data_IF_083523239504
#
_entry.id   IF_083523239504
#
_cell.length_a   1.000
_cell.length_b   1.000
_cell.length_c   1.000
_cell.angle_alpha   90.00
_cell.angle_beta   90.00
_cell.angle_gamma   90.00
#
_symmetry.space_group_name_H-M   'P 1'
#
loop_
_entity.id
_entity.type
_entity.pdbx_description
1 polymer ?
#
# COMPACT_ATOMS: atom_id res chain seq x y z
N UNK A 1 17.52 4.32 -0.21
CA UNK A 1 17.35 5.75 0.26
C UNK A 1 17.07 6.41 -0.19
N UNK A 2 16.11 7.12 -0.51
CA UNK A 2 15.62 8.44 -0.83
C UNK A 2 16.35 9.78 0.28
N UNK A 3 17.29 9.70 -0.88
CA UNK A 3 18.37 11.35 -0.36
C UNK A 3 17.68 12.43 0.04
N UNK A 4 16.58 12.84 0.30
CA UNK A 4 15.41 13.86 -0.11
C UNK A 4 14.86 13.35 1.62
N UNK A 5 15.20 12.41 2.04
CA UNK A 5 14.44 12.22 3.09
C UNK A 5 14.78 13.27 4.36
N UNK A 6 14.58 13.93 4.99
CA UNK A 6 14.90 14.81 5.68
C UNK A 6 15.22 14.10 7.19
N UNK A 7 14.93 12.89 7.23
CA UNK A 7 15.41 12.02 8.07
C UNK A 7 16.71 11.06 8.09
N UNK A 8 16.94 11.44 6.63
CA UNK A 8 18.93 10.85 6.31
C UNK A 8 19.37 11.65 7.00
N UNK A 9 20.37 10.73 7.62
CA UNK A 9 21.70 11.12 8.20
C UNK A 9 22.81 11.60 6.72
N UNK A 10 22.34 11.19 5.81
CA UNK A 10 23.44 11.04 4.62
C UNK A 10 23.29 12.82 3.92
N UNK A 11 22.16 12.45 3.95
CA UNK A 11 21.49 14.21 3.08
C UNK A 11 22.32 15.39 4.39
N UNK A 12 21.85 14.92 5.47
CA UNK A 12 22.33 15.70 6.76
C UNK A 12 23.79 16.07 6.14
N UNK A 13 24.76 14.85 6.48
CA UNK A 13 26.47 15.20 6.14
C UNK A 13 26.46 16.04 4.99
N UNK A 14 25.97 15.33 3.87
CA UNK A 14 26.05 15.91 2.72
C UNK A 14 25.84 17.73 2.67
N UNK A 15 24.81 18.19 3.34
CA UNK A 15 24.30 19.17 3.19
C UNK A 15 25.42 19.77 4.36
N UNK A 16 26.06 19.62 5.45
CA UNK A 16 27.00 20.36 6.13
C UNK A 16 28.21 20.35 5.23
N UNK A 17 28.54 18.53 4.91
CA UNK A 17 29.49 19.00 3.78
C UNK A 17 29.89 19.93 2.37
N UNK A 18 28.54 20.37 1.95
CA UNK A 18 28.39 21.94 1.10
C UNK A 18 28.08 22.79 1.63
N UNK A 19 27.95 23.06 2.85
CA UNK A 19 28.18 24.70 3.31
C UNK A 19 29.36 25.00 3.16
N UNK A 20 30.12 24.67 3.76
CA UNK A 20 31.96 24.84 3.70
C UNK A 20 32.21 25.29 2.08
N UNK A 21 31.81 25.62 1.01
CA UNK A 21 32.41 24.93 -0.45
C UNK A 21 33.80 24.49 -0.18
N UNK A 22 34.54 24.29 0.52
CA UNK A 22 35.95 23.43 0.50
C UNK A 22 36.07 21.66 0.11
N UNK A 23 34.48 21.35 -0.99
CA UNK A 23 34.66 20.28 -1.66
C UNK A 23 36.37 20.19 -2.45
N UNK A 24 37.25 19.36 -1.11
CA UNK A 24 38.41 19.06 -1.71
C UNK A 24 39.81 19.86 -1.72
N UNK A 25 39.68 20.41 -0.53
CA UNK A 25 41.12 21.36 -0.18
C UNK A 25 41.40 21.49 1.23
N UNK A 26 40.07 21.36 2.24
CA UNK A 26 40.31 21.75 3.39
C UNK A 26 39.68 21.52 4.59
N UNK A 27 38.94 20.94 5.39
CA UNK A 27 38.05 20.62 6.38
C UNK A 27 36.86 20.10 5.67
N UNK A 28 36.41 19.13 4.88
CA UNK A 28 35.84 17.70 4.98
C UNK A 28 37.16 16.91 5.32
N UNK A 29 37.34 16.04 6.31
CA UNK A 29 38.31 15.35 7.09
C UNK A 29 37.95 14.40 5.61
N UNK A 30 39.57 14.06 4.58
CA UNK A 30 39.40 12.77 3.82
C UNK A 30 38.71 11.70 4.28
N UNK A 31 39.04 11.67 5.85
CA UNK A 31 37.75 10.33 6.35
C UNK A 31 36.58 10.48 6.05
N UNK A 32 36.15 11.16 6.45
CA UNK A 32 34.31 11.64 6.52
C UNK A 32 34.22 11.36 4.58
N UNK A 33 35.05 11.93 3.76
CA UNK A 33 34.74 11.23 2.08
C UNK A 33 34.71 10.17 2.09
N UNK A 34 35.84 9.24 2.57
CA UNK A 34 36.44 8.55 2.64
C UNK A 34 34.98 7.33 3.07
N UNK A 35 34.85 7.30 4.24
CA UNK A 35 33.41 6.97 5.10
C UNK A 35 32.14 7.21 4.36
N UNK A 36 32.08 8.12 3.60
CA UNK A 36 30.94 8.06 2.26
C UNK A 36 30.95 7.80 0.96
N UNK A 37 31.86 7.55 0.57
CA UNK A 37 32.28 6.70 -0.43
C UNK A 37 32.07 5.53 -0.16
N UNK A 38 32.74 4.59 1.19
CA UNK A 38 32.74 3.51 1.39
C UNK A 38 30.81 3.04 1.85
N UNK A 39 30.19 3.76 2.39
CA UNK A 39 28.58 3.26 2.28
C UNK A 39 27.95 3.67 1.46
N UNK A 40 28.53 4.49 0.06
CA UNK A 40 27.50 4.78 -0.73
C UNK A 40 27.96 4.73 -2.57
N UNK A 41 29.09 4.28 -2.50
CA UNK A 41 30.01 3.69 -3.90
C UNK A 41 30.35 4.80 -4.37
N UNK A 42 29.97 4.64 -5.94
CA UNK A 42 29.90 5.62 -7.06
C UNK A 42 28.31 6.81 -6.98
N UNK A 43 27.59 6.22 -6.31
CA UNK A 43 26.02 6.91 -6.32
C UNK A 43 26.31 8.44 -5.57
N UNK A 44 27.55 8.41 -4.35
CA UNK A 44 27.48 9.75 -3.86
C UNK A 44 28.13 10.99 -5.12
N UNK A 45 28.68 10.47 -6.30
CA UNK A 45 28.84 11.74 -6.60
C UNK A 45 27.62 12.31 -7.69
N UNK A 46 26.58 11.39 -8.13
CA UNK A 46 25.56 11.49 -8.39
C UNK A 46 24.49 12.08 -7.47
N UNK A 47 24.44 12.29 -6.35
CA UNK A 47 23.73 12.68 -5.44
C UNK A 47 23.95 14.31 -5.35
N UNK A 48 25.49 14.39 -5.03
CA UNK A 48 25.87 15.51 -5.03
C UNK A 48 25.54 16.45 -5.89
N UNK A 49 25.99 16.17 -7.79
CA UNK A 49 25.82 16.96 -8.26
C UNK A 49 24.34 17.03 -8.92
N UNK A 50 23.71 15.74 -8.41
CA UNK A 50 21.99 16.26 -8.76
C UNK A 50 21.67 17.13 -7.38
N UNK A 51 22.45 17.47 -6.08
CA UNK A 51 21.72 18.31 -5.41
C UNK A 51 22.13 20.12 -5.92
N UNK A 52 23.64 20.09 -6.29
CA UNK A 52 24.29 21.08 -6.98
C UNK A 52 23.30 21.77 -7.99
N UNK A 53 23.22 21.03 -9.43
CA UNK A 53 23.03 21.37 -10.12
C UNK A 53 21.40 20.96 -11.28
N UNK A 54 20.91 20.17 -10.26
CA UNK A 54 19.87 19.24 -10.61
C UNK A 54 19.18 18.60 -11.88
N UNK A 55 20.77 18.29 -12.16
CA UNK A 55 21.01 17.35 -13.44
C UNK A 55 20.79 15.95 -12.82
N UNK A 56 20.46 14.64 -13.82
CA UNK A 56 20.30 13.51 -13.92
C UNK A 56 21.44 13.00 -14.60
N UNK A 57 22.49 12.09 -13.54
CA UNK A 57 23.71 11.50 -14.74
C UNK A 57 23.29 10.39 -14.48
N UNK A 58 24.08 9.54 -15.37
CA UNK A 58 24.42 7.75 -15.15
C UNK A 58 25.66 7.88 -13.88
N UNK A 59 25.39 7.20 -13.19
CA UNK A 59 26.77 7.13 -12.20
C UNK A 59 28.17 7.19 -12.27
N UNK A 60 28.42 6.31 -13.65
CA UNK A 60 29.94 6.39 -13.97
C UNK A 60 30.10 8.46 -14.70
N UNK A 61 28.81 8.80 -15.37
CA UNK A 61 29.18 9.77 -15.47
C UNK A 61 29.31 11.07 -14.67
N UNK A 62 28.59 10.59 -13.36
CA UNK A 62 28.28 11.58 -12.63
C UNK A 62 29.90 11.54 -11.69
N UNK A 63 30.46 10.49 -11.64
CA UNK A 63 31.64 10.28 -11.28
C UNK A 63 33.41 11.24 -12.47
N UNK A 64 32.82 10.65 -13.56
CA UNK A 64 33.57 11.37 -14.91
C UNK A 64 33.82 12.75 -14.41
N UNK A 65 32.41 13.56 -14.44
CA UNK A 65 32.44 15.08 -14.54
C UNK A 65 32.94 15.55 -13.32
N UNK A 66 32.51 14.82 -11.82
CA UNK A 66 33.42 15.19 -10.91
C UNK A 66 33.98 15.16 -10.72
N UNK A 67 35.34 14.51 -11.74
CA UNK A 67 36.35 14.49 -11.43
C UNK A 67 37.03 15.67 -12.25
N UNK A 68 36.31 15.65 -13.70
CA UNK A 68 36.74 16.86 -14.75
C UNK A 68 36.71 18.43 -13.50
N UNK A 69 35.30 18.53 -13.08
CA UNK A 69 35.18 19.54 -11.95
C UNK A 69 36.41 19.77 -11.26
N UNK A 70 37.14 19.18 -10.27
CA UNK A 70 38.06 19.21 -9.74
C UNK A 70 39.15 19.72 -10.59
N UNK A 71 39.65 19.20 -11.92
CA UNK A 71 40.64 19.63 -12.50
C UNK A 71 40.50 20.89 -12.98
N UNK A 72 39.65 21.18 -13.34
CA UNK A 72 39.21 22.60 -13.80
C UNK A 72 39.17 23.27 -12.98
N UNK A 73 38.67 23.03 -11.66
CA UNK A 73 38.98 23.79 -10.24
C UNK A 73 40.40 24.60 -10.13
N UNK A 74 41.55 23.18 -10.27
CA UNK A 74 42.71 23.43 -10.19
C UNK A 74 43.32 24.59 -11.12
N UNK A 75 43.08 24.39 -12.64
CA UNK A 75 42.96 25.27 -13.43
C UNK A 75 42.81 26.83 -13.06
N UNK A 76 41.48 27.09 -12.59
CA UNK A 76 40.83 27.90 -12.23
C UNK A 76 41.69 28.75 -11.44
N UNK A 77 41.51 27.82 -10.13
CA UNK A 77 42.86 28.42 -9.10
C UNK A 77 43.90 29.16 -9.24
N UNK A 78 44.73 28.34 -9.89
CA UNK A 78 46.14 29.02 -10.76
C UNK A 78 45.61 30.62 -11.75
N UNK A 79 44.88 30.44 -12.42
CA UNK A 79 44.79 31.55 -12.96
C UNK A 79 43.79 32.73 -11.91
N UNK A 80 43.14 32.52 -11.27
CA UNK A 80 42.71 33.60 -10.23
C UNK A 80 43.91 33.83 -8.87
N UNK A 81 44.60 32.77 -8.76
CA UNK A 81 45.57 33.50 -7.67
C UNK A 81 45.07 33.65 -6.20
N UNK A 82 44.11 32.48 -6.36
CA UNK A 82 43.27 32.59 -4.59
C UNK A 82 42.21 31.32 -5.06
N UNK A 83 41.83 30.43 -3.97
CA UNK A 83 41.09 30.14 -3.73
C UNK A 83 39.71 29.88 -4.28
N UNK A 84 39.65 28.59 -4.93
CA UNK A 84 38.42 28.65 -6.04
C UNK A 84 37.43 27.70 -5.49
N UNK A 85 35.91 28.01 -4.83
CA UNK A 85 35.60 26.60 -4.31
C UNK A 85 34.75 25.69 -5.31
N UNK A 86 34.00 24.42 -4.83
CA UNK A 86 34.23 23.77 -5.79
C UNK A 86 32.78 24.30 -6.64
N UNK A 87 31.72 24.75 -6.15
CA UNK A 87 30.89 24.87 -6.50
C UNK A 87 30.98 26.37 -7.90
N UNK A 88 31.83 27.14 -7.86
CA UNK A 88 32.49 28.04 -8.68
C UNK A 88 32.71 27.43 -10.01
N UNK A 89 33.60 26.43 -9.43
CA UNK A 89 34.22 25.77 -10.85
C UNK A 89 33.24 24.94 -11.44
N UNK A 90 32.40 24.45 -10.76
CA UNK A 90 31.38 23.21 -11.21
C UNK A 90 30.44 24.28 -12.16
N UNK A 91 29.95 25.57 -12.04
CA UNK A 91 29.28 26.13 -12.22
C UNK A 91 29.88 26.74 -13.88
N UNK A 92 31.01 26.97 -13.86
CA UNK A 92 31.93 27.58 -14.79
C UNK A 92 32.23 26.72 -16.15
N UNK A 93 32.14 25.18 -15.12
CA UNK A 93 32.67 24.04 -16.15
C UNK A 93 31.47 23.59 -16.65
N UNK A 94 30.26 23.75 -16.42
CA UNK A 94 28.97 23.32 -16.84
C UNK A 94 28.28 24.37 -17.68
N UNK A 95 28.67 25.35 -17.50
CA UNK A 95 28.21 26.55 -18.59
C UNK A 95 29.10 26.77 -19.52
N UNK A 96 30.71 26.81 -19.45
CA UNK A 96 31.27 27.20 -20.58
C UNK A 96 32.59 26.27 -21.35
N UNK A 97 32.62 25.01 -20.13
CA UNK A 97 33.23 23.73 -20.90
C UNK A 97 32.85 22.40 -21.16
N UNK A 98 31.19 22.53 -20.49
CA UNK A 98 30.71 21.10 -20.74
C UNK A 98 29.60 21.35 -20.89
N UNK A 99 28.69 22.39 -21.67
CA UNK A 99 27.58 23.12 -21.73
C UNK A 99 26.32 22.22 -21.17
N UNK A 100 25.74 22.42 -19.85
CA UNK A 100 24.71 21.40 -19.41
C UNK A 100 23.63 22.56 -18.57
N UNK A 101 23.84 23.63 -18.29
CA UNK A 101 23.63 24.45 -17.53
C UNK A 101 23.19 25.36 -17.97
N UNK A 102 21.98 26.48 -18.81
CA UNK A 102 21.52 27.28 -19.17
C UNK A 102 20.56 27.81 -18.10
N UNK A 103 20.79 29.38 -18.38
CA UNK A 103 20.28 30.08 -17.85
C UNK A 103 19.83 30.42 -15.80
N UNK A 104 20.92 29.99 -14.83
CA UNK A 104 20.73 29.97 -13.94
C UNK A 104 20.39 30.85 -12.88
N UNK A 105 19.99 29.93 -11.54
CA UNK A 105 19.18 31.27 -11.24
C UNK A 105 20.31 31.08 -9.67
N UNK A 106 20.69 31.32 -8.84
CA UNK A 106 21.43 31.26 -7.76
C UNK A 106 20.44 31.17 -6.82
N UNK A 107 20.15 29.84 -5.83
CA UNK A 107 19.43 30.09 -4.79
C UNK A 107 19.88 29.29 -3.59
N UNK A 108 19.86 29.99 -2.19
CA UNK A 108 20.64 29.48 -1.32
C UNK A 108 20.17 28.34 -1.17
N UNK A 109 21.09 27.31 -0.61
CA UNK A 109 20.24 26.03 -0.38
C UNK A 109 19.68 25.69 0.57
N UNK A 110 19.54 26.23 1.94
CA UNK A 110 18.35 26.56 2.78
C UNK A 110 16.95 27.16 2.49
N UNK A 111 17.16 27.94 1.66
CA UNK A 111 15.65 28.66 0.96
C UNK A 111 15.09 27.69 -0.25
N UNK A 112 15.83 26.76 -1.16
CA UNK A 112 16.09 26.04 -1.84
C UNK A 112 14.96 24.60 -1.12
N UNK A 113 16.06 24.12 0.05
CA UNK A 113 15.55 22.99 0.64
C UNK A 113 14.18 23.31 1.51
N UNK A 114 13.53 24.36 1.84
CA UNK A 114 12.53 25.46 2.54
C UNK A 114 12.07 24.90 1.44
N UNK A 115 11.74 25.89 0.49
CA UNK A 115 11.13 25.56 -0.95
C UNK A 115 10.52 24.15 -0.83
N UNK A 116 11.30 22.80 -1.47
CA UNK A 116 10.89 21.99 -1.68
C UNK A 116 10.26 20.78 -0.64
N UNK A 117 10.73 21.11 0.63
CA UNK A 117 10.24 21.27 2.32
C UNK A 117 8.65 21.63 2.45
N UNK A 118 8.26 22.57 1.89
CA UNK A 118 7.08 23.15 2.31
C UNK A 118 6.25 22.63 0.81
N UNK A 119 7.23 22.23 -0.30
CA UNK A 119 6.11 21.81 -1.71
C UNK A 119 5.83 20.17 -1.32
N UNK A 120 6.38 19.98 -0.22
CA UNK A 120 5.77 18.22 0.48
C UNK A 120 5.45 18.23 1.67
N UNK A 121 4.44 19.21 2.46
CA UNK A 121 4.21 19.58 3.68
C UNK A 121 2.54 20.20 3.31
N UNK A 122 1.73 19.71 3.84
CA UNK A 122 0.37 20.16 3.92
C UNK A 122 0.77 21.00 5.20
N UNK A 123 0.48 22.67 4.42
CA UNK A 123 0.48 23.65 6.21
C UNK A 123 -0.62 23.44 7.17
N UNK A 124 -1.50 23.35 6.86
CA UNK A 124 -2.69 23.11 8.31
C UNK A 124 -2.31 22.26 9.13
N UNK A 125 -1.76 20.89 8.09
CA UNK A 125 -1.55 19.89 9.67
C UNK A 125 0.22 19.29 9.71
N UNK A 126 0.79 20.08 9.13
CA UNK A 126 2.16 19.67 9.20
C UNK A 126 2.33 18.26 8.26
N UNK A 127 1.59 17.03 8.06
CA UNK A 127 1.91 16.00 7.59
C UNK A 127 2.02 16.22 6.38
N UNK A 128 2.60 15.19 5.77
CA UNK A 128 3.34 14.60 4.39
C UNK A 128 1.93 15.40 3.42
N UNK A 129 1.76 15.72 2.15
CA UNK A 129 1.01 16.18 1.35
C UNK A 129 1.02 14.95 -0.13
N UNK A 130 -0.24 15.03 -0.71
CA UNK A 130 -0.62 14.17 -1.78
C UNK A 130 0.99 13.84 -2.56
N UNK A 131 1.58 15.06 -2.78
CA UNK A 131 2.83 14.86 -3.86
C UNK A 131 3.60 13.87 -3.43
N UNK A 132 4.25 14.18 -1.66
CA UNK A 132 5.10 13.00 -1.03
C UNK A 132 4.50 11.78 -1.60
N UNK A 133 2.75 11.98 -0.98
CA UNK A 133 2.69 10.02 -1.05
C UNK A 133 2.83 9.54 -2.86
N UNK A 134 2.42 10.39 -3.59
CA UNK A 134 3.17 9.33 -5.11
C UNK A 134 4.38 8.98 -5.19
N UNK A 135 5.38 10.20 -4.58
CA UNK A 135 6.71 9.73 -4.53
C UNK A 135 6.88 8.28 -3.87
N UNK A 136 6.63 8.39 -2.40
CA UNK A 136 6.89 7.47 -1.31
C UNK A 136 5.83 6.02 -1.95
N UNK A 137 4.61 6.22 -2.36
CA UNK A 137 4.09 4.72 -3.02
C UNK A 137 5.04 4.28 -4.47
N UNK A 138 5.78 5.02 -5.59
CA UNK A 138 6.36 4.53 -6.30
C UNK A 138 7.18 3.84 -5.47
N UNK A 139 8.15 4.42 -4.77
CA UNK A 139 9.13 3.94 -4.16
C UNK A 139 9.49 3.05 -3.46
N UNK A 140 7.89 2.69 -2.92
CA UNK A 140 7.74 1.64 -1.92
C UNK A 140 7.32 -0.15 -3.32
N UNK A 141 6.65 0.38 -3.95
CA UNK A 141 5.96 -0.74 -5.11
C UNK A 141 7.61 -0.84 -5.58
N UNK A 142 8.63 -0.35 -5.98
CA UNK A 142 9.50 -0.87 -6.51
C UNK A 142 10.82 -1.73 -5.77
N UNK A 143 10.88 -0.88 -4.34
CA UNK A 143 11.41 -1.88 -3.38
C UNK A 143 10.46 -2.99 -3.29
N UNK A 144 9.34 -3.43 -3.31
CA UNK A 144 8.04 -4.15 -2.86
C UNK A 144 8.71 -5.66 -3.84
N UNK A 145 8.56 -5.01 -5.22
CA UNK A 145 9.47 -6.41 -6.39
C UNK A 145 10.59 -6.70 -6.30
N UNK A 146 11.51 -5.19 -5.94
CA UNK A 146 13.02 -5.59 -5.70
C UNK A 146 13.12 -6.82 -4.45
N UNK A 147 12.61 -6.59 -3.50
CA UNK A 147 13.04 -7.54 -2.23
C UNK A 147 11.62 -8.52 -2.15
N UNK A 148 10.77 -8.65 -2.62
CA UNK A 148 9.76 -9.32 -2.62
C UNK A 148 8.94 -9.03 -0.78
N UNK A 149 9.04 -8.15 -0.35
CA UNK A 149 8.71 -8.16 0.57
C UNK A 149 7.47 -6.95 0.47
N UNK A 150 6.15 -7.15 1.53
CA UNK A 150 5.08 -6.33 1.64
C UNK A 150 4.97 -5.55 1.94
N UNK A 151 3.84 -4.17 2.16
CA UNK A 151 3.89 -3.45 2.11
C UNK A 151 2.34 -2.90 2.32
N UNK A 152 1.93 -1.89 3.57
CA UNK A 152 0.59 -1.78 3.07
C UNK A 152 0.22 -0.21 3.11
N UNK A 153 -1.60 0.18 2.70
CA UNK A 153 -1.38 1.21 2.26
C UNK A 153 -2.91 1.50 2.93
N UNK A 154 -3.09 2.61 4.00
CA UNK A 154 -4.28 2.78 4.85
C UNK A 154 -4.72 3.83 4.43
N UNK A 155 -6.37 3.83 4.12
CA UNK A 155 -6.95 5.28 3.45
C UNK A 155 -8.10 5.24 4.71
N UNK A 156 -7.90 6.77 5.22
CA UNK A 156 -8.78 6.91 6.40
C UNK A 156 -9.60 8.36 5.69
N UNK A 157 -10.67 8.83 6.60
CA UNK A 157 -12.12 9.16 6.09
C UNK A 157 -12.33 9.42 7.16
N UNK A 158 -12.26 11.04 8.13
CA UNK A 158 -13.15 11.81 8.84
C UNK A 158 -14.67 11.11 9.11
N UNK A 159 -15.03 10.70 9.62
CA UNK A 159 -16.53 10.30 9.91
C UNK A 159 -17.82 11.44 9.93
N UNK A 160 -18.33 11.97 9.32
CA UNK A 160 -19.13 13.35 9.31
C UNK A 160 -18.58 14.63 9.60
N UNK A 161 -17.25 14.64 9.08
CA UNK A 161 -16.53 16.12 8.98
C UNK A 161 -17.32 17.42 8.70
N UNK A 162 -17.72 16.96 7.52
CA UNK A 162 -19.35 18.08 7.10
C UNK A 162 -20.11 18.88 7.99
N UNK A 163 -20.90 17.81 8.89
CA UNK A 163 -21.65 17.75 10.06
C UNK A 163 -20.61 18.73 10.72
N UNK A 164 -19.53 18.12 11.75
CA UNK A 164 -18.30 19.09 12.40
C UNK A 164 -18.54 20.79 11.64
N UNK A 165 -18.29 20.71 10.65
CA UNK A 165 -17.63 22.41 10.03
C UNK A 165 -18.98 22.62 10.04
N UNK A 166 -20.17 22.65 9.88
CA UNK A 166 -21.84 22.94 9.89
C UNK A 166 -22.17 23.34 10.82
N UNK A 167 -21.98 23.03 11.98
CA UNK A 167 -22.08 23.05 13.48
C UNK A 167 -21.33 24.20 14.08
N UNK A 168 -19.58 23.92 13.79
CA UNK A 168 -18.85 24.51 14.61
C UNK A 168 -17.84 25.55 13.95
N UNK A 169 -17.86 25.72 12.42
CA UNK A 169 -17.46 26.58 11.12
C UNK A 169 -15.83 26.04 10.98
N UNK A 170 -15.54 26.11 9.52
CA UNK A 170 -14.76 25.67 8.90
C UNK A 170 -13.40 26.10 10.05
N UNK A 171 -13.42 27.37 11.06
CA UNK A 171 -11.38 27.54 11.62
C UNK A 171 -11.71 26.53 13.01
N UNK A 172 -12.86 25.68 13.57
CA UNK A 172 -12.71 24.59 14.32
C UNK A 172 -12.47 23.29 13.73
N UNK A 173 -13.15 23.45 12.08
CA UNK A 173 -12.72 22.18 11.82
C UNK A 173 -10.72 21.97 11.67
N UNK A 174 -10.59 23.42 11.29
CA UNK A 174 -8.99 23.16 10.73
C UNK A 174 -8.42 22.91 11.89
N UNK A 175 -9.10 23.20 12.94
CA UNK A 175 -8.22 23.09 14.77
C UNK A 175 -8.22 21.31 14.74
N UNK A 176 -9.11 20.79 14.50
CA UNK A 176 -9.83 19.10 14.52
C UNK A 176 -8.93 18.65 13.54
N UNK A 177 -8.63 19.42 12.60
CA UNK A 177 -7.47 18.42 11.65
C UNK A 177 -6.45 18.21 12.37
N UNK A 178 -6.09 19.27 12.44
CA UNK A 178 -4.45 19.58 12.93
C UNK A 178 -4.50 18.51 14.28
N UNK A 179 -5.14 18.60 15.38
CA UNK A 179 -5.57 17.64 16.06
C UNK A 179 -5.39 16.21 15.64
N UNK A 180 -6.16 15.63 14.65
CA UNK A 180 -6.42 14.20 14.23
C UNK A 180 -5.05 13.71 13.35
N UNK A 181 -4.00 14.78 13.04
CA UNK A 181 -2.98 14.71 12.27
C UNK A 181 -2.25 14.32 13.52
N UNK A 182 -1.82 14.76 14.65
CA UNK A 182 -1.09 14.78 15.51
C UNK A 182 -1.16 13.48 16.35
N UNK A 183 -2.48 13.01 16.44
CA UNK A 183 -3.06 11.62 17.02
C UNK A 183 -2.51 10.57 15.89
N UNK A 184 -2.55 10.84 14.46
CA UNK A 184 -2.12 9.82 13.58
C UNK A 184 -0.71 9.87 13.69
N UNK A 185 0.23 11.00 14.00
CA UNK A 185 1.65 11.21 13.88
C UNK A 185 2.07 10.09 14.77
N UNK A 186 1.65 10.44 16.16
CA UNK A 186 2.35 9.94 17.51
C UNK A 186 1.51 8.18 17.84
N UNK A 187 0.73 7.97 16.72
CA UNK A 187 0.46 6.40 16.88
C UNK A 187 1.34 5.85 15.49
N UNK A 188 1.81 6.44 14.72
CA UNK A 188 2.48 5.88 14.15
C UNK A 188 4.16 5.60 13.93
N UNK A 189 4.61 3.89 13.44
CA UNK A 189 6.31 4.23 13.46
C UNK A 189 7.21 5.24 12.75
N UNK A 190 8.16 5.10 13.39
CA UNK A 190 9.09 6.10 12.41
C UNK A 190 9.04 5.87 10.98
N UNK A 191 9.47 4.61 10.35
CA UNK A 191 9.05 4.42 9.34
C UNK A 191 8.17 4.34 8.41
N UNK A 192 6.98 4.86 9.39
CA UNK A 192 5.34 4.78 8.23
C UNK A 192 5.53 6.25 8.05
N UNK A 193 4.58 6.62 6.97
CA UNK A 193 4.64 7.80 6.27
C UNK A 193 3.11 8.12 6.56
N UNK A 194 2.74 9.44 7.46
CA UNK A 194 1.52 9.79 7.52
C UNK A 194 1.07 11.16 6.68
N UNK A 195 0.05 11.09 5.65
CA UNK A 195 -0.18 11.69 4.67
C UNK A 195 -1.47 12.16 4.76
N UNK A 196 -1.58 13.28 4.74
CA UNK A 196 -2.52 14.46 4.26
C UNK A 196 -3.40 13.93 3.13
N UNK A 197 -4.09 13.17 2.44
CA UNK A 197 -4.64 13.00 1.05
C UNK A 197 -5.25 14.30 0.63
N UNK A 198 -6.27 14.72 1.09
CA UNK A 198 -7.47 14.84 0.70
C UNK A 198 -8.18 16.29 1.31
N UNK A 199 -8.89 17.59 1.80
CA UNK A 199 -9.62 17.71 2.61
C UNK A 199 -9.82 16.96 3.90
N UNK A 200 -10.78 16.35 4.09
CA UNK A 200 -10.84 15.33 5.22
C UNK A 200 -10.23 13.95 4.78
N UNK A 201 -9.29 13.78 4.19
CA UNK A 201 -8.88 12.31 3.65
C UNK A 201 -7.23 12.46 3.75
N UNK A 202 -6.91 11.58 4.74
CA UNK A 202 -5.51 10.76 5.54
C UNK A 202 -5.04 9.35 4.58
N UNK A 203 -3.80 9.22 4.09
CA UNK A 203 -3.08 8.14 3.99
C UNK A 203 -2.27 8.02 4.88
N UNK A 204 -1.99 6.81 5.64
CA UNK A 204 -0.47 6.04 6.08
C UNK A 204 -0.03 4.70 5.35
N UNK A 205 0.79 4.88 4.59
CA UNK A 205 2.13 4.14 4.38
C UNK A 205 2.75 3.36 5.09
N UNK A 206 2.51 1.78 5.46
CA UNK A 206 3.14 1.37 5.88
C UNK A 206 4.66 0.05 5.56
N UNK A 207 5.64 0.64 5.73
CA UNK A 207 6.77 0.14 4.81
C UNK A 207 7.06 -1.39 5.44
N UNK A 208 7.25 -2.38 4.82
CA UNK A 208 7.24 -3.88 5.29
C UNK A 208 6.25 -4.69 6.10
N UNK A 209 5.31 -3.89 5.86
CA UNK A 209 3.84 -4.65 6.61
C UNK A 209 3.24 -5.22 6.04
N UNK A 210 3.10 -6.26 6.15
CA UNK A 210 1.53 -7.68 5.60
C UNK A 210 0.38 -7.20 6.30
N UNK A 211 -0.84 -7.29 5.94
CA UNK A 211 -2.23 -7.29 6.02
C UNK A 211 -2.26 -7.32 7.83
N UNK A 212 -1.44 -8.11 8.38
CA UNK A 212 -1.96 -8.22 9.84
C UNK A 212 -1.33 -7.45 10.68
N UNK A 213 -0.16 -7.01 10.04
CA UNK A 213 0.61 -5.96 10.76
C UNK A 213 -0.14 -4.11 10.34
N UNK A 214 -0.56 -4.35 9.60
CA UNK A 214 -1.78 -3.25 8.80
C UNK A 214 -2.64 -3.30 9.52
N UNK A 215 -3.58 -4.29 9.80
CA UNK A 215 -4.68 -4.01 10.23
C UNK A 215 -4.67 -3.25 11.99
N UNK A 216 -3.51 -4.43 12.77
CA UNK A 216 -3.28 -3.76 13.81
C UNK A 216 -2.93 -2.24 13.82
N UNK A 217 -1.87 -2.02 13.03
CA UNK A 217 -1.83 -0.32 13.38
C UNK A 217 -3.11 0.21 13.07
N UNK A 218 -4.16 -0.05 11.89
CA UNK A 218 -5.45 0.89 11.61
C UNK A 218 -6.30 0.70 12.92
N UNK A 219 -6.30 -0.41 13.60
CA UNK A 219 -7.15 -0.35 15.13
C UNK A 219 -6.42 0.66 16.06
N UNK A 220 -5.03 0.65 16.37
CA UNK A 220 -5.00 1.69 16.91
C UNK A 220 -5.05 2.89 16.18
N UNK A 221 -4.66 3.47 15.00
CA UNK A 221 -5.14 4.46 14.80
C UNK A 221 -7.01 4.92 14.95
N UNK A 222 -7.43 4.00 14.88
CA UNK A 222 -9.29 4.19 15.41
C UNK A 222 -9.42 4.53 16.70
N UNK A 223 -8.54 3.48 17.33
CA UNK A 223 -9.03 3.14 19.10
C UNK A 223 -8.47 4.46 19.31
N UNK A 224 -7.29 5.40 18.93
CA UNK A 224 -6.87 6.98 19.70
C UNK A 224 -7.40 7.96 18.77
N UNK A 225 -8.38 7.99 17.82
CA UNK A 225 -9.21 8.70 17.06
C UNK A 225 -10.35 9.02 18.37
N UNK A 226 -10.63 7.49 18.48
CA UNK A 226 -12.41 7.54 19.52
C UNK A 226 -12.16 7.60 20.57
N UNK A 227 -11.18 7.20 21.13
CA UNK A 227 -10.90 7.83 22.55
C UNK A 227 -10.22 9.45 22.79
N UNK A 228 -9.87 9.90 21.94
CA UNK A 228 -9.39 11.65 22.07
C UNK A 228 -10.63 12.54 22.36
N UNK A 229 -10.83 13.37 22.82
CA UNK A 229 -11.58 14.34 23.21
C UNK A 229 -11.99 15.60 22.29
N UNK A 230 -12.34 15.04 21.01
CA UNK A 230 -12.11 16.31 20.27
C UNK A 230 -13.35 17.72 20.56
N UNK A 231 -12.66 18.78 20.86
CA UNK A 231 -13.91 19.98 20.85
C UNK A 231 -15.23 20.08 20.15
N UNK A 232 -16.34 19.83 21.32
CA UNK A 232 -17.63 20.07 20.42
C UNK A 232 -18.61 18.45 19.34
N UNK A 233 -17.07 17.03 20.00
CA UNK A 233 -17.61 15.81 19.43
C UNK A 233 -19.31 15.69 19.93
N UNK A 234 -19.86 15.79 21.10
CA UNK A 234 -20.48 16.08 21.60
C UNK A 234 -22.54 15.89 21.20
N UNK A 235 -22.21 17.29 19.90
CA UNK A 235 -23.33 18.27 19.76
C UNK A 235 -23.05 17.07 18.04
N UNK A 236 -22.42 16.01 17.53
CA UNK A 236 -22.57 15.60 16.27
C UNK A 236 -23.61 14.24 16.12
N UNK A 237 -24.20 13.50 15.39
CA UNK A 237 -25.38 12.78 15.07
C UNK A 237 -24.76 11.83 15.88
N UNK A 238 -23.63 11.36 15.38
CA UNK A 238 -22.37 9.95 15.94
C UNK A 238 -22.49 10.23 17.62
N UNK A 239 -22.34 11.36 18.26
CA UNK A 239 -21.93 11.73 19.44
C UNK A 239 -20.81 11.81 19.83
N UNK A 240 -19.55 11.26 18.50
CA UNK A 240 -18.44 11.30 18.91
C UNK A 240 -17.70 11.56 17.34
N UNK A 241 -16.51 12.18 17.53
CA UNK A 241 -15.50 12.77 16.17
C UNK A 241 -15.06 10.99 15.94
N UNK A 242 -15.17 10.42 14.85
CA UNK A 242 -14.45 8.84 14.26
C UNK A 242 -14.02 8.89 13.06
N UNK A 243 -13.61 7.71 13.09
CA UNK A 243 -13.08 7.68 11.43
C UNK A 243 -13.00 6.47 10.89
N UNK A 244 -13.27 6.35 9.63
CA UNK A 244 -13.32 4.98 8.85
C UNK A 244 -11.93 4.89 8.19
N UNK A 245 -11.17 3.50 8.28
CA UNK A 245 -10.01 2.97 7.58
C UNK A 245 -10.04 2.10 6.92
N UNK A 246 -9.77 1.93 5.38
CA UNK A 246 -9.67 0.91 4.50
C UNK A 246 -8.16 0.69 4.38
N UNK A 247 -7.97 -0.96 4.50
CA UNK A 247 -6.75 -1.24 4.51
C UNK A 247 -6.48 -2.43 3.28
N UNK A 248 -5.49 -2.38 2.40
CA UNK A 248 -5.05 -2.93 1.53
C UNK A 248 -3.23 -3.08 1.54
N UNK A 249 -2.99 -4.44 0.43
CA UNK A 249 -1.42 -4.86 1.24
C UNK A 249 -0.97 -5.18 -0.44
N UNK A 250 0.07 -4.45 -0.62
CA UNK A 250 0.87 -5.15 -1.71
C UNK A 250 1.99 -5.86 -1.68
N UNK A 251 1.80 -6.82 -2.78
CA UNK A 251 1.49 -7.50 -4.02
C UNK A 251 0.02 -8.20 -3.47
N UNK A 252 -0.56 -8.07 -2.70
CA UNK A 252 -1.73 -9.28 -2.22
C UNK A 252 -3.27 -8.60 -2.85
N UNK A 253 -3.09 -7.72 -2.65
CA UNK A 253 -4.57 -7.44 -2.95
C UNK A 253 -4.31 -6.54 -4.37
N UNK A 254 -3.05 -5.92 -5.04
CA UNK A 254 -2.95 -5.12 -5.97
C UNK A 254 -1.85 -5.50 -7.22
N UNK A 255 -1.85 -5.62 -8.38
CA UNK A 255 -0.43 -5.35 -8.99
C UNK A 255 0.21 -4.08 -9.13
N UNK A 256 -0.16 -3.18 -9.22
CA UNK A 256 0.20 -1.88 -9.19
C UNK A 256 -0.12 -0.91 -7.94
N UNK A 257 0.26 0.58 -8.17
CA UNK A 257 0.10 1.57 -6.92
C UNK A 257 -1.42 2.04 -6.89
N UNK A 258 -1.71 1.72 -8.77
CA UNK A 258 -3.38 2.45 -8.43
C UNK A 258 -4.12 1.87 -7.91
N UNK A 259 -3.82 0.02 -8.74
CA UNK A 259 -4.90 -0.75 -8.48
C UNK A 259 -4.82 -0.75 -7.05
N UNK A 260 -3.75 -0.40 -5.99
CA UNK A 260 -3.47 -0.65 -4.02
C UNK A 260 -4.52 0.16 -3.65
N UNK A 261 -4.22 1.56 -3.97
CA UNK A 261 -5.39 2.55 -3.86
C UNK A 261 -6.89 2.31 -3.58
N UNK A 262 -6.96 1.78 -5.37
CA UNK A 262 -8.65 1.56 -5.45
C UNK A 262 -8.72 0.70 -4.81
N UNK A 263 -8.22 -0.28 -4.19
CA UNK A 263 -8.37 -1.43 -3.29
C UNK A 263 -8.87 -1.10 -1.65
N UNK A 264 -7.76 -0.23 -1.38
CA UNK A 264 -8.11 0.62 -0.31
C UNK A 264 -8.96 1.44 -0.13
N UNK A 265 -9.38 2.30 -0.66
CA UNK A 265 -10.63 3.19 -1.04
C UNK A 265 -11.55 2.42 -1.35
N UNK A 266 -11.73 1.14 -2.22
CA UNK A 266 -13.04 0.05 -1.55
C UNK A 266 -13.14 -0.12 -0.44
N UNK A 267 -12.20 -0.69 -0.08
CA UNK A 267 -12.19 -0.83 1.72
C UNK A 267 -12.84 -0.30 2.64
N UNK A 268 -12.73 1.40 2.28
CA UNK A 268 -12.92 2.18 3.20
C UNK A 268 -14.34 2.52 2.91
N UNK A 269 -14.48 2.71 1.87
CA UNK A 269 -16.25 2.35 1.24
C UNK A 269 -17.23 1.20 1.87
N UNK A 270 -16.86 0.51 1.80
CA UNK A 270 -17.36 -0.41 2.75
C UNK A 270 -17.86 -0.37 4.18
N UNK A 271 -16.35 -0.20 4.34
CA UNK A 271 -16.60 0.29 6.01
C UNK A 271 -17.66 1.55 6.61
N UNK A 272 -17.53 2.54 5.76
CA UNK A 272 -18.64 3.58 5.82
C UNK A 272 -20.05 3.34 5.73
N UNK A 273 -20.24 2.28 4.40
CA UNK A 273 -21.62 1.63 4.73
C UNK A 273 -21.87 0.97 5.30
N UNK A 274 -20.76 0.26 6.35
CA UNK A 274 -21.37 -0.93 7.43
C UNK A 274 -21.72 0.10 8.63
N UNK A 275 -21.46 1.15 8.59
CA UNK A 275 -21.83 1.79 9.82
C UNK A 275 -20.86 2.85 10.35
N UNK A 276 -19.58 3.03 9.94
CA UNK A 276 -18.58 4.04 9.99
C UNK A 276 -17.48 3.25 11.31
N UNK A 277 -16.37 4.48 11.94
CA UNK A 277 -15.85 4.12 12.99
C UNK A 277 -15.64 2.57 12.94
N UNK A 278 -14.84 2.08 11.65
CA UNK A 278 -14.39 1.01 11.56
C UNK A 278 -12.93 0.52 10.51
N UNK A 279 -12.48 -0.43 10.73
CA UNK A 279 -11.27 -1.25 10.30
C UNK A 279 -11.61 -1.68 9.20
N UNK A 280 -11.71 -1.69 7.98
CA UNK A 280 -12.15 -2.62 6.59
C UNK A 280 -11.12 -2.81 5.91
N UNK A 281 -10.80 -4.16 5.65
CA UNK A 281 -9.63 -4.77 5.16
C UNK A 281 -10.20 -5.15 3.61
N UNK A 282 -9.46 -4.32 2.37
CA UNK A 282 -9.29 -5.13 0.98
C UNK A 282 -8.99 -6.70 1.23
N UNK A 283 -9.83 -7.51 0.65
CA UNK A 283 -9.77 -8.77 0.70
C UNK A 283 -9.54 -9.49 -0.75
N UNK A 284 -8.45 -9.81 -0.71
CA UNK A 284 -7.45 -10.51 -1.72
C UNK A 284 -8.47 -11.22 -2.69
N UNK A 285 -9.31 -10.28 -3.68
CA UNK A 285 -9.73 -10.99 -4.91
C UNK A 285 -9.31 -12.09 -5.96
N UNK A 286 -8.47 -12.74 -5.59
CA UNK A 286 -7.53 -13.81 -6.37
C UNK A 286 -8.79 -14.91 -6.18
N UNK A 287 -9.67 -15.22 -5.29
CA UNK A 287 -10.24 -16.39 -5.95
C UNK A 287 -11.93 -15.20 -5.75
N UNK A 288 -11.92 -15.01 -7.07
CA UNK A 288 -13.20 -14.62 -7.99
C UNK A 288 -14.78 -14.42 -7.45
N UNK A 289 -15.00 -15.24 -6.21
CA UNK A 289 -15.91 -14.79 -5.74
C UNK A 289 -16.42 -15.76 -4.27
N UNK A 290 -16.99 -15.03 -3.46
CA UNK A 290 -16.73 -15.32 -1.75
C UNK A 290 -17.42 -16.57 -1.43
N UNK A 291 -16.90 -17.26 -1.10
CA UNK A 291 -17.14 -18.89 -0.63
C UNK A 291 -17.83 -18.70 0.71
N UNK A 292 -18.91 -19.53 0.95
CA UNK A 292 -19.87 -19.67 1.84
C UNK A 292 -20.15 -21.16 2.39
N UNK A 293 -19.74 -20.91 3.79
CA UNK A 293 -19.86 -22.61 4.44
C UNK A 293 -21.09 -23.27 4.23
N UNK A 294 -21.32 -24.82 3.95
CA UNK A 294 -22.42 -24.84 3.11
C UNK A 294 -21.79 -26.82 3.71
N UNK A 295 -22.66 -27.39 4.74
CA UNK A 295 -22.55 -28.24 4.87
C UNK A 295 -24.01 -29.22 5.01
N UNK A 296 -24.53 -29.73 3.50
CA UNK A 296 -25.34 -30.24 2.94
C UNK A 296 -25.28 -31.31 2.09
N UNK A 297 -25.70 -32.58 2.33
CA UNK A 297 -25.31 -33.60 1.34
C UNK A 297 -25.42 -33.05 -0.05
N UNK A 298 -24.44 -34.09 -0.55
CA UNK A 298 -24.48 -33.50 -2.32
C UNK A 298 -24.33 -35.30 -2.78
N UNK A 299 -25.12 -35.48 -3.71
CA UNK A 299 -25.15 -36.36 -4.60
C UNK A 299 -24.42 -36.28 -6.08
N UNK A 300 -23.34 -37.15 -6.44
CA UNK A 300 -22.78 -36.85 -7.86
C UNK A 300 -22.59 -38.09 -8.45
N UNK A 301 -22.59 -37.93 -9.84
CA UNK A 301 -22.31 -39.16 -10.93
C UNK A 301 -21.26 -38.52 -12.04
N UNK A 302 -20.34 -40.01 -12.49
CA UNK A 302 -19.91 -39.51 -13.97
C UNK A 302 -20.80 -39.52 -15.07
N UNK A 303 -20.59 -38.02 -15.71
CA UNK A 303 -21.15 -38.44 -16.97
C UNK A 303 -20.74 -39.16 -17.91
N UNK A 304 -19.50 -39.58 -18.07
CA UNK A 304 -18.76 -40.99 -19.44
C UNK A 304 -18.88 -42.24 -18.82
N UNK A 305 -19.52 -42.15 -17.76
CA UNK A 305 -19.04 -44.13 -17.07
C UNK A 305 -20.03 -44.36 -17.55
N UNK A 306 -20.64 -45.95 -17.80
CA UNK A 306 -21.29 -46.86 -17.88
C UNK A 306 -22.09 -47.02 -16.75
N UNK A 307 -21.68 -46.83 -16.01
CA UNK A 307 -21.34 -47.26 -14.28
C UNK A 307 -22.35 -46.01 -13.82
N UNK A 308 -23.88 -45.72 -13.78
CA UNK A 308 -24.71 -44.97 -13.01
C UNK A 308 -24.15 -44.94 -11.47
N UNK A 309 -23.43 -45.36 -10.97
CA UNK A 309 -22.90 -45.42 -9.47
C UNK A 309 -23.24 -44.00 -8.79
N UNK A 310 -23.79 -43.41 -8.27
CA UNK A 310 -24.54 -42.47 -7.18
C UNK A 310 -23.57 -42.38 -6.42
N UNK A 311 -22.37 -41.41 -6.44
CA UNK A 311 -21.34 -40.90 -4.95
C UNK A 311 -22.00 -40.22 -4.14
N UNK A 312 -21.74 -40.74 -2.88
CA UNK A 312 -22.01 -39.00 -1.51
C UNK A 312 -21.14 -38.63 -1.56
N UNK A 313 -21.59 -37.50 -1.22
CA UNK A 313 -20.36 -36.56 -0.60
C UNK A 313 -21.41 -35.27 0.12
N UNK A 314 -20.60 -34.63 1.53
CA UNK A 314 -20.80 -33.95 1.65
C UNK A 314 -20.08 -32.54 1.74
N UNK A 315 -20.63 -31.24 1.46
CA UNK A 315 -20.06 -30.07 1.20
C UNK A 315 -19.45 -29.34 1.94
N UNK A 316 -18.51 -28.56 2.21
CA UNK A 316 -17.50 -27.96 3.18
C UNK A 316 -17.83 -26.22 3.22
N UNK A 317 -17.80 -25.70 1.54
CA UNK A 317 -18.26 -24.58 1.27
C UNK A 317 -18.40 -24.41 -0.30
N UNK A 318 -19.27 -23.51 -0.29
CA UNK A 318 -20.18 -23.32 -2.51
C UNK A 318 -19.71 -21.77 -2.59
N UNK A 319 -19.31 -21.32 -3.68
CA UNK A 319 -19.49 -20.34 -4.34
C UNK A 319 -20.08 -20.01 -5.82
N UNK A 320 -20.34 -18.95 -6.56
CA UNK A 320 -20.93 -18.77 -7.91
C UNK A 320 -19.74 -19.74 -8.84
N UNK A 321 -18.63 -20.22 -8.54
CA UNK A 321 -17.41 -20.67 -9.38
C UNK A 321 -17.62 -22.43 -8.91
N UNK A 322 -17.71 -22.58 -7.88
CA UNK A 322 -17.11 -23.48 -7.13
C UNK A 322 -17.15 -24.11 -5.84
N UNK A 323 -17.80 -25.66 -5.86
CA UNK A 323 -17.59 -26.11 -4.62
C UNK A 323 -16.59 -27.06 -3.56
N UNK A 324 -16.57 -26.87 -3.26
CA UNK A 324 -15.27 -28.09 -1.78
C UNK A 324 -16.44 -28.70 -0.82
N UNK A 325 -16.22 -30.30 -1.42
CA UNK A 325 -16.88 -31.67 -0.32
C UNK A 325 -15.68 -32.05 -0.15
N UNK A 326 -16.18 -33.36 0.70
CA UNK A 326 -15.58 -34.15 1.10
C UNK A 326 -16.34 -35.78 0.57
N UNK A 327 -15.49 -36.94 0.16
CA UNK A 327 -15.71 -38.00 -0.23
C UNK A 327 -15.15 -39.02 0.31
N UNK A 328 -15.98 -40.35 0.59
CA UNK A 328 -15.09 -41.15 0.50
C UNK A 328 -14.58 -42.00 -0.36
N UNK A 329 -14.55 -41.81 -1.62
CA UNK A 329 -14.14 -42.29 -2.76
C UNK A 329 -13.10 -41.10 -3.53
N UNK A 330 -12.02 -41.93 -4.35
CA UNK A 330 -10.85 -40.29 -5.05
C UNK A 330 -11.29 -40.91 -6.02
N UNK A 331 -11.19 -39.53 -6.87
CA UNK A 331 -11.80 -39.00 -8.24
C UNK A 331 -10.48 -38.50 -8.51
N UNK A 332 -10.21 -38.86 -10.00
CA UNK A 332 -9.31 -38.13 -11.06
C UNK A 332 -9.46 -36.71 -11.23
N UNK A 333 -8.74 -35.88 -11.28
CA UNK A 333 -8.83 -34.45 -11.97
C UNK A 333 -9.31 -34.29 -13.07
N UNK A 334 -10.10 -33.24 -13.41
CA UNK A 334 -10.19 -33.12 -14.95
C UNK A 334 -11.86 -33.73 -15.02
N UNK A 335 -12.13 -34.51 -14.45
CA UNK A 335 -13.43 -35.29 -15.55
C UNK A 335 -14.90 -34.39 -14.82
N UNK A 336 -15.77 -34.37 -15.59
CA UNK A 336 -17.04 -33.70 -15.58
C UNK A 336 -18.05 -34.63 -14.51
N UNK A 337 -18.61 -33.93 -13.82
CA UNK A 337 -19.52 -34.35 -12.81
C UNK A 337 -21.19 -33.88 -13.00
N UNK A 338 -21.87 -34.53 -13.14
CA UNK A 338 -23.61 -34.01 -12.47
C UNK A 338 -23.04 -34.12 -11.38
N UNK A 339 -23.60 -32.67 -10.53
CA UNK A 339 -23.89 -32.91 -9.44
C UNK A 339 -24.64 -32.52 -8.76
N UNK A 340 -26.12 -32.81 -8.00
CA UNK A 340 -27.31 -32.69 -7.32
C UNK A 340 -26.59 -32.44 -5.97
N UNK A 341 -27.03 -31.24 -5.46
CA UNK A 341 -27.06 -30.23 -4.24
C UNK A 341 -28.48 -30.38 -3.58
N UNK A 342 -28.49 -30.83 -2.58
CA UNK A 342 -30.27 -31.30 -2.07
C UNK A 342 -30.27 -30.11 -0.75
N UNK A 343 -31.21 -29.11 -1.31
CA UNK A 343 -31.48 -27.67 -0.21
C UNK A 343 -31.86 -28.21 1.06
N UNK A 344 -30.84 -27.95 2.26
CA UNK A 344 -31.00 -28.25 4.00
C UNK A 344 -32.38 -27.97 4.32
N UNK A 345 -32.91 -26.88 3.73
CA UNK A 345 -34.24 -26.18 4.66
C UNK A 345 -35.82 -26.37 3.97
N UNK A 346 -35.76 -26.75 2.49
CA UNK A 346 -36.70 -26.81 1.57
C UNK A 346 -36.94 -27.93 0.87
N UNK A 347 -36.04 -28.94 0.66
CA UNK A 347 -35.85 -29.97 0.37
C UNK A 347 -35.53 -30.26 -1.49
N UNK A 348 -35.38 -28.94 -1.84
CA UNK A 348 -35.63 -28.59 -3.71
C UNK A 348 -33.87 -29.46 -3.89
N UNK A 349 -34.02 -29.47 -5.13
CA UNK A 349 -32.65 -30.19 -5.68
C UNK A 349 -32.15 -29.19 -6.64
N UNK A 350 -31.11 -28.58 -6.56
CA UNK A 350 -29.99 -27.94 -7.84
C UNK A 350 -29.05 -29.28 -8.46
N UNK A 351 -29.27 -28.98 -9.28
CA UNK A 351 -28.73 -29.85 -10.51
C UNK A 351 -27.54 -28.78 -11.34
N UNK A 352 -26.07 -28.99 -11.14
CA UNK A 352 -24.88 -28.44 -11.79
C UNK A 352 -24.31 -29.20 -12.51
N UNK A 353 -23.49 -28.79 -13.59
CA UNK A 353 -22.16 -29.58 -13.68
C UNK A 353 -21.22 -29.05 -12.66
N UNK A 354 -19.76 -29.63 -13.12
CA UNK A 354 -18.70 -29.29 -12.30
C UNK A 354 -18.25 -30.27 -12.94
N UNK A 355 -16.44 -29.50 -13.05
CA UNK A 355 -15.33 -30.45 -13.13
C UNK A 355 -14.41 -30.41 -11.63
N UNK A 356 -13.96 -31.79 -11.89
CA UNK A 356 -13.17 -31.89 -10.99
C UNK A 356 -11.71 -31.29 -10.72
N UNK A 357 -11.30 -30.09 -9.92
CA UNK A 357 -10.20 -28.97 -9.98
C UNK A 357 -9.08 -30.03 -9.30
N UNK A 358 -9.75 -29.99 -7.72
CA UNK A 358 -8.32 -31.08 -7.07
C UNK A 358 -8.93 -31.84 -6.20
N UNK A 359 -8.24 -32.92 -5.83
CA UNK A 359 -8.30 -33.92 -4.80
C UNK A 359 -7.11 -33.95 -4.15
N UNK A 360 -7.41 -33.61 -2.17
CA UNK A 360 -6.62 -34.11 -1.30
C UNK A 360 -6.95 -34.93 -0.28
N UNK A 361 -5.68 -35.36 -0.14
CA UNK A 361 -6.34 -36.80 1.44
C UNK A 361 -6.52 -36.05 2.57
N UNK A 362 -7.79 -36.63 3.13
CA UNK A 362 -8.13 -35.73 4.62
C UNK A 362 -7.11 -36.76 5.35
N UNK A 363 -6.34 -35.88 6.23
CA UNK A 363 -5.20 -36.18 6.91
C UNK A 363 -5.79 -36.69 8.58
N UNK A 364 -7.02 -36.68 8.75
CA UNK A 364 -7.48 -36.92 9.98
C UNK A 364 -8.47 -38.18 9.81
N UNK A 365 -9.26 -38.04 8.94
CA UNK A 365 -9.82 -39.74 8.66
C UNK A 365 -9.07 -40.40 7.58
N UNK A 366 -9.16 -41.85 8.02
CA UNK A 366 -8.61 -42.73 7.16
C UNK A 366 -9.78 -43.10 5.84
N UNK A 367 -9.37 -42.89 4.36
CA UNK A 367 -10.08 -43.15 3.37
C UNK A 367 -11.43 -42.03 3.07
N UNK A 368 -10.78 -40.66 3.61
CA UNK A 368 -11.69 -39.64 3.34
C UNK A 368 -10.78 -38.73 2.67
N UNK A 369 -11.37 -37.67 1.18
CA UNK A 369 -11.11 -37.19 0.46
C UNK A 369 -11.66 -35.47 0.35
N UNK A 370 -11.17 -34.58 0.47
CA UNK A 370 -11.36 -33.14 -0.27
C UNK A 370 -11.36 -33.11 -1.67
N UNK A 371 -12.62 -32.90 -2.39
CA UNK A 371 -12.74 -32.69 -3.16
C UNK A 371 -12.90 -31.57 -4.23
N UNK A 372 -12.09 -30.53 -4.85
CA UNK A 372 -12.56 -29.54 -5.20
C UNK A 372 -13.49 -29.42 -6.45
N UNK A 373 -14.24 -28.71 -6.53
CA UNK A 373 -15.23 -28.55 -7.70
C UNK A 373 -15.41 -27.42 -8.43
N UNK A 374 -14.75 -27.27 -9.93
CA UNK A 374 -15.31 -25.98 -10.65
C UNK A 374 -16.72 -25.80 -10.99
N UNK A 375 -17.66 -25.27 -10.75
CA UNK A 375 -18.91 -25.33 -11.42
C UNK A 375 -19.05 -24.38 -13.04
N UNK A 376 -19.34 -25.20 -13.69
CA UNK A 376 -20.35 -24.94 -15.09
C UNK A 376 -21.38 -24.72 -15.43
N UNK A 377 -22.10 -23.67 -15.55
CA UNK A 377 -23.54 -22.98 -15.67
C UNK A 377 -23.36 -23.13 -16.91
N UNK A 378 -24.57 -23.70 -17.00
CA UNK A 378 -25.27 -23.83 -18.47
C UNK A 378 -26.20 -23.27 -18.88
N UNK A 379 -27.18 -22.89 -18.11
CA UNK A 379 -28.41 -22.09 -17.94
C UNK A 379 -28.92 -20.61 -16.82
N UNK A 380 -29.32 -19.71 -17.34
CA UNK A 380 -29.55 -18.59 -16.42
C UNK A 380 -30.59 -19.36 -15.27
N UNK A 381 -31.52 -19.95 -15.33
CA UNK A 381 -32.11 -20.65 -14.53
C UNK A 381 -31.43 -21.76 -13.09
N UNK A 382 -30.15 -21.60 -13.56
CA UNK A 382 -29.05 -22.48 -13.01
C UNK A 382 -28.45 -21.74 -12.14
N UNK A 383 -28.05 -19.89 -12.76
CA UNK A 383 -27.13 -19.54 -12.35
C UNK A 383 -28.23 -18.56 -10.97
N UNK A 384 -29.70 -18.09 -11.11
CA UNK A 384 -30.87 -17.47 -10.22
C UNK A 384 -31.00 -18.99 -8.86
N UNK A 385 -30.94 -19.98 -9.42
CA UNK A 385 -30.46 -21.44 -8.34
C UNK A 385 -29.96 -20.80 -7.01
N UNK A 386 -28.54 -21.08 -8.01
CA UNK A 386 -27.39 -20.90 -6.98
C UNK A 386 -27.35 -20.03 -6.48
N UNK A 387 -27.52 -18.19 -6.90
CA UNK A 387 -27.68 -17.64 -6.40
C UNK A 387 -28.52 -17.24 -5.01
N UNK A 388 -29.46 -18.19 -4.86
CA UNK A 388 -30.75 -18.38 -4.01
C UNK A 388 -30.18 -18.76 -2.33
N UNK A 389 -28.91 -20.41 -3.03
CA UNK A 389 -28.66 -20.92 -2.12
C UNK A 389 -27.33 -19.64 -1.67
N UNK A 390 -26.67 -19.27 -2.24
CA UNK A 390 -25.84 -18.33 -1.89
C UNK A 390 -25.96 -17.31 -0.93
N UNK A 391 -27.44 -17.00 -1.16
CA UNK A 391 -27.72 -15.31 -0.13
C UNK A 391 -28.18 -16.15 1.11
N UNK A 392 -28.48 -17.60 0.89
CA UNK A 392 -29.65 -18.05 2.47
C UNK A 392 -28.16 -18.44 2.84
N UNK A 393 -27.01 -18.92 2.36
CA UNK A 393 -25.69 -19.28 3.55
C UNK A 393 -25.26 -18.08 3.55
N UNK A 394 -24.75 -16.85 3.38
CA UNK A 394 -24.63 -15.73 3.97
C UNK A 394 -25.49 -15.09 5.07
N UNK A 395 -26.84 -15.55 4.93
CA UNK A 395 -27.55 -14.45 6.48
C UNK A 395 -27.27 -15.86 7.17
N UNK A 396 -27.01 -17.22 7.07
CA UNK A 396 -26.72 -18.06 8.23
C UNK A 396 -25.03 -17.46 8.81
N UNK A 397 -24.11 -17.68 7.93
CA UNK A 397 -22.65 -16.94 7.60
C UNK A 397 -22.65 -15.61 8.83
N UNK A 398 -23.70 -14.90 8.82
CA UNK A 398 -23.69 -13.69 9.18
C UNK A 398 -24.29 -13.39 10.92
N UNK A 399 -25.01 -14.32 10.83
CA UNK A 399 -25.62 -15.36 12.66
C UNK A 399 -24.69 -16.06 13.43
N UNK A 400 -23.79 -16.91 12.74
CA UNK A 400 -22.82 -17.44 13.24
C UNK A 400 -21.48 -16.69 14.03
N UNK A 401 -21.11 -15.49 12.94
CA UNK A 401 -20.59 -14.68 13.98
C UNK A 401 -20.47 -13.41 14.62
N UNK A 402 -22.34 -13.57 14.49
CA UNK A 402 -22.51 -12.18 15.74
C UNK A 402 -23.33 -13.10 16.72
N UNK A 403 -22.16 -14.18 17.36
CA UNK A 403 -22.75 -14.76 18.60
C UNK A 403 -21.10 -15.41 18.67
#
# INVERSE_FOLDING_TARGET
MDIFDPDNLALKLLIESLREDHLGTSIINQEEWKQLEKCFGNRIYLEILRLLTQIEFEPEEARRHWFNVLEHRKNLQKKMGRDVGFRVALCDYFTNIHPKLKNLIFVEVDLFLQKERSALIDELTGLYNRRFFNRVLKREIEHSKRYNQPFSLLMLDIDNFKEYNDIYGHQAGDRALNEFAQILKQNARLIDHVIRYGGEEFAVILPRADIKQAKLSAERHLIAVETHKFSGQERLSSGNFTVTIGVATYPINAQDGLELIQKADEALYIGKQKGRNRVSISIDERRRKFRYPLHVEMLFRLRDSAEKLLNRGTTRNISQVGLLCQTNKPFNTGLMLEVVLRHPFDGSELKLMARSARLEKNPEKDQSYFLGLSIELGSEKEEKALQAILEKASRNFSKEISL
#
